data_IF_910808742543
#
_entry.id   IF_910808742543
#
_cell.length_a   1.000
_cell.length_b   1.000
_cell.length_c   1.000
_cell.angle_alpha   90.00
_cell.angle_beta   90.00
_cell.angle_gamma   90.00
#
_symmetry.space_group_name_H-M   'P 1'
#
loop_
_entity.id
_entity.type
_entity.pdbx_description
1 polymer ?
#
# COMPACT_ATOMS: atom_id res chain seq x y z
N UNK A 1 -3.10 -9.78 12.93
CA UNK A 1 -2.18 -10.37 11.87
C UNK A 1 -0.90 -9.20 11.90
N UNK A 2 -0.60 -9.68 11.38
CA UNK A 2 1.10 -9.02 10.86
C UNK A 2 1.50 -8.46 9.43
N UNK A 3 1.16 -6.98 9.56
CA UNK A 3 1.21 -6.41 8.29
C UNK A 3 2.32 -6.35 7.36
N UNK A 4 2.51 -7.17 6.33
CA UNK A 4 4.02 -7.24 5.88
C UNK A 4 4.31 -5.81 4.88
N UNK A 5 4.97 -5.08 5.16
CA UNK A 5 5.17 -4.07 4.51
C UNK A 5 6.75 -4.03 3.22
N UNK A 6 6.95 -3.09 2.46
CA UNK A 6 7.98 -3.06 1.71
C UNK A 6 9.49 -3.28 2.24
N UNK A 7 10.23 -2.84 1.11
CA UNK A 7 11.67 -2.89 1.65
C UNK A 7 12.06 -1.53 1.95
N UNK A 8 11.77 -0.46 1.84
CA UNK A 8 11.92 1.41 2.49
C UNK A 8 13.15 1.39 1.75
N UNK A 9 13.05 1.50 0.25
CA UNK A 9 14.75 1.22 -0.32
C UNK A 9 14.74 2.98 -0.01
N UNK A 10 14.33 3.81 -0.01
CA UNK A 10 14.39 5.22 0.28
C UNK A 10 14.58 5.87 1.97
N UNK A 11 14.71 4.76 2.56
CA UNK A 11 14.45 5.01 4.17
C UNK A 11 13.43 5.81 5.01
N UNK A 12 12.60 5.99 4.37
CA UNK A 12 11.53 6.70 5.05
C UNK A 12 10.58 6.36 6.33
N UNK A 13 11.25 5.32 6.43
CA UNK A 13 10.22 5.09 7.83
C UNK A 13 10.53 5.57 9.27
N UNK A 14 9.95 6.48 9.82
CA UNK A 14 10.46 6.70 11.07
C UNK A 14 9.97 6.09 12.57
N UNK A 15 10.04 6.33 13.68
CA UNK A 15 9.58 6.06 14.78
C UNK A 15 8.61 6.88 15.66
N UNK A 16 7.41 7.12 15.85
CA UNK A 16 6.58 7.72 16.29
C UNK A 16 6.61 7.36 17.62
N UNK A 17 6.87 8.18 19.04
CA UNK A 17 6.55 7.70 20.44
C UNK A 17 4.89 8.28 20.97
N UNK A 18 4.18 7.78 21.37
CA UNK A 18 2.59 8.38 21.63
C UNK A 18 2.36 7.52 22.51
N UNK A 19 2.11 8.39 24.04
CA UNK A 19 1.00 7.14 24.74
C UNK A 19 2.12 6.07 25.56
N UNK A 20 3.07 6.15 25.30
CA UNK A 20 4.41 4.52 25.94
C UNK A 20 4.03 3.80 24.84
N UNK A 21 3.30 4.26 23.53
CA UNK A 21 3.96 2.99 22.21
C UNK A 21 5.03 3.52 21.58
N UNK A 22 5.41 2.91 20.60
CA UNK A 22 6.24 3.29 19.69
C UNK A 22 5.97 2.66 18.45
N UNK A 23 5.42 3.70 17.27
CA UNK A 23 4.65 3.33 16.51
C UNK A 23 5.48 3.87 15.31
N UNK A 24 5.45 2.43 14.38
CA UNK A 24 6.54 3.51 12.86
C UNK A 24 5.39 3.67 11.79
N UNK A 25 5.91 5.15 11.09
CA UNK A 25 4.76 5.23 10.23
C UNK A 25 6.29 5.63 9.03
N UNK A 26 5.84 6.06 7.88
CA UNK A 26 6.32 6.01 6.41
C UNK A 26 6.80 7.89 6.11
N UNK A 27 7.71 8.63 6.63
CA UNK A 27 7.52 9.86 6.57
C UNK A 27 7.58 10.43 4.72
N UNK A 28 6.71 10.96 4.73
CA UNK A 28 6.69 12.14 3.73
C UNK A 28 7.78 13.20 3.59
N UNK A 29 8.26 13.77 4.63
CA UNK A 29 9.26 14.63 4.47
C UNK A 29 10.32 14.30 4.79
N UNK A 30 10.65 12.77 5.22
CA UNK A 30 12.00 11.99 4.88
C UNK A 30 12.09 11.14 3.58
N UNK A 31 11.11 11.38 2.68
CA UNK A 31 11.06 11.25 1.44
C UNK A 31 11.37 12.23 0.31
N UNK A 32 10.54 13.45 0.69
CA UNK A 32 11.76 14.98 0.02
C UNK A 32 12.78 15.31 0.57
N UNK A 33 13.66 14.51 1.92
CA UNK A 33 14.89 14.71 1.87
C UNK A 33 15.56 13.59 0.98
N UNK A 34 14.89 12.14 0.73
CA UNK A 34 15.94 11.60 -0.10
C UNK A 34 15.86 11.60 -1.03
N UNK A 35 15.36 12.78 -1.94
CA UNK A 35 14.85 13.39 -3.41
C UNK A 35 14.17 12.21 -3.64
N UNK A 36 13.14 11.94 -3.47
CA UNK A 36 11.98 10.94 -4.28
C UNK A 36 10.83 12.37 -4.58
N UNK A 37 11.30 13.73 -4.45
CA UNK A 37 10.39 14.60 -5.49
C UNK A 37 9.74 15.59 -4.13
N UNK A 38 8.97 16.38 -4.48
CA UNK A 38 8.16 17.53 -3.93
C UNK A 38 7.09 17.38 -3.87
N UNK A 39 6.50 17.42 -2.53
CA UNK A 39 5.09 16.70 -1.91
C UNK A 39 4.64 17.52 -1.18
N UNK A 40 5.17 18.49 -0.73
CA UNK A 40 4.09 19.48 -0.13
C UNK A 40 3.29 20.39 -0.24
N UNK A 41 2.55 20.49 -1.95
CA UNK A 41 1.61 21.18 -2.46
C UNK A 41 0.82 20.02 -2.58
N UNK A 42 0.82 18.87 -2.56
CA UNK A 42 -0.05 17.76 -2.68
C UNK A 42 -1.31 17.68 -1.94
N UNK A 43 -2.76 17.51 -2.44
CA UNK A 43 -3.33 17.43 -1.70
C UNK A 43 -3.75 16.23 -0.63
N UNK A 44 -4.33 16.88 0.50
CA UNK A 44 -4.43 15.47 1.54
C UNK A 44 -4.99 14.48 1.53
N UNK A 45 -5.54 13.96 0.46
CA UNK A 45 -5.96 12.64 -0.27
C UNK A 45 -4.70 11.88 -1.18
N UNK A 46 -4.00 12.61 -1.82
CA UNK A 46 -2.83 12.41 -2.76
C UNK A 46 -1.76 11.61 -1.01
N UNK A 47 -1.57 13.12 -0.17
CA UNK A 47 -0.84 12.68 0.84
C UNK A 47 -0.70 11.16 1.11
N UNK A 48 -2.31 10.63 1.76
CA UNK A 48 -2.69 9.57 2.14
C UNK A 48 -2.20 8.13 1.21
N UNK A 49 -2.14 8.55 -0.28
CA UNK A 49 -2.14 7.45 -1.14
C UNK A 49 -0.34 7.20 -1.58
N UNK A 50 0.32 8.82 -1.21
CA UNK A 50 1.23 8.54 -1.31
C UNK A 50 2.36 7.98 0.28
N UNK A 51 1.51 7.76 0.98
CA UNK A 51 2.53 7.15 2.11
C UNK A 51 1.85 5.39 1.85
N UNK A 52 1.07 5.19 1.39
CA UNK A 52 0.59 3.92 1.36
C UNK A 52 1.58 3.08 0.55
N UNK A 53 2.31 4.22 -0.93
CA UNK A 53 3.29 3.94 -1.81
C UNK A 53 4.70 3.45 -0.89
N UNK A 54 4.99 4.81 0.09
CA UNK A 54 6.39 4.51 0.94
C UNK A 54 6.39 3.26 1.36
N UNK A 55 5.18 2.93 2.75
CA UNK A 55 4.75 1.88 3.03
C UNK A 55 5.09 0.26 2.37
N UNK A 56 4.53 0.61 0.95
CA UNK A 56 4.16 -0.71 0.37
C UNK A 56 5.42 -0.83 -0.68
N UNK A 57 6.75 0.20 -1.19
CA UNK A 57 7.39 -0.15 -2.20
C UNK A 57 8.24 -1.02 -2.20
N UNK A 58 8.52 -2.14 -2.79
CA UNK A 58 8.65 -3.68 -3.01
C UNK A 58 10.06 -3.74 -3.79
N UNK A 59 10.90 -2.67 -4.69
CA UNK A 59 11.37 -2.52 -5.67
C UNK A 59 10.91 -2.93 -7.04
N UNK A 60 9.40 -2.96 -6.99
CA UNK A 60 8.70 -2.44 -8.05
C UNK A 60 8.09 -3.94 -8.98
N UNK A 61 7.96 -4.47 -7.59
CA UNK A 61 7.22 -5.79 -8.50
C UNK A 61 5.62 -5.31 -7.94
N UNK A 62 5.37 -4.87 -7.25
CA UNK A 62 4.09 -3.92 -7.33
C UNK A 62 3.86 -2.44 -7.05
N UNK A 63 5.05 -2.10 -5.94
CA UNK A 63 5.60 -0.42 -5.86
C UNK A 63 7.01 -0.42 -6.52
N UNK A 64 6.76 1.17 -7.09
CA UNK A 64 8.29 1.11 -7.30
C UNK A 64 8.72 2.19 -6.67
N UNK A 65 10.01 2.74 -6.78
CA UNK A 65 10.60 4.42 -6.51
C UNK A 65 10.05 5.13 -7.25
N UNK A 66 9.77 4.92 -8.51
CA UNK A 66 9.23 5.86 -9.60
C UNK A 66 7.75 6.47 -9.78
N UNK A 67 6.88 4.84 -8.95
CA UNK A 67 5.13 5.21 -8.90
C UNK A 67 5.40 6.22 -7.93
N UNK A 68 6.72 6.47 -6.56
CA UNK A 68 6.48 7.59 -5.90
C UNK A 68 6.57 8.64 -6.08
N UNK A 69 7.47 8.88 -7.51
CA UNK A 69 7.93 10.14 -7.89
C UNK A 69 7.22 10.53 -8.51
N UNK A 70 6.42 9.91 -9.05
CA UNK A 70 4.90 10.05 -10.29
C UNK A 70 4.13 11.33 -9.35
N UNK A 71 3.94 11.22 -8.12
CA UNK A 71 3.16 12.05 -6.94
C UNK A 71 3.94 13.83 -7.02
N UNK A 72 4.83 13.69 -7.33
CA UNK A 72 6.00 14.72 -8.04
C UNK A 72 5.23 15.43 -8.95
N UNK A 73 5.75 14.77 -10.15
CA UNK A 73 5.20 14.82 -11.81
C UNK A 73 4.03 15.03 -11.20
N UNK A 74 2.56 14.81 -11.09
CA UNK A 74 1.44 14.93 -11.13
C UNK A 74 1.30 16.42 -10.17
N UNK A 75 2.16 17.18 -9.35
CA UNK A 75 2.07 18.18 -8.76
C UNK A 75 2.25 19.34 -10.10
N UNK A 76 3.24 18.87 -10.24
CA UNK A 76 4.02 19.96 -11.51
C UNK A 76 3.34 20.21 -12.58
N UNK A 77 2.82 18.47 -13.37
CA UNK A 77 1.90 19.21 -14.59
C UNK A 77 0.01 19.48 -14.13
N UNK A 78 0.31 20.41 -12.97
CA UNK A 78 -1.05 21.15 -12.67
C UNK A 78 -2.21 19.90 -12.32
N UNK A 79 -2.18 18.66 -11.17
CA UNK A 79 -3.09 17.52 -11.78
C UNK A 79 -3.09 16.33 -12.64
N UNK A 80 -2.32 16.54 -13.52
CA UNK A 80 -2.26 15.89 -14.93
C UNK A 80 -1.28 14.80 -15.12
N UNK A 81 -1.82 13.75 -15.00
CA UNK A 81 -0.66 12.90 -15.09
C UNK A 81 -1.34 11.46 -15.82
N UNK A 82 -0.99 10.39 -16.60
CA UNK A 82 -1.66 9.14 -17.30
C UNK A 82 -1.42 8.07 -16.98
N UNK A 83 -0.05 8.71 -15.64
CA UNK A 83 0.72 7.03 -15.09
C UNK A 83 -0.75 6.13 -13.90
N UNK A 84 -0.72 5.17 -13.97
CA UNK A 84 -1.49 4.30 -12.73
C UNK A 84 -0.40 4.22 -12.05
N UNK A 85 -1.48 4.04 -10.75
CA UNK A 85 -0.63 3.65 -9.36
C UNK A 85 -1.37 2.61 -8.75
N UNK A 86 -0.49 1.67 -8.16
CA UNK A 86 -1.00 0.80 -7.53
C UNK A 86 -1.96 1.40 -6.07
N UNK A 87 -2.87 0.65 -5.33
CA UNK A 87 -3.02 1.03 -3.60
C UNK A 87 -3.83 0.14 -3.01
N UNK A 88 -2.82 0.07 -2.06
CA UNK A 88 -3.71 -1.13 -1.09
C UNK A 88 -4.33 -0.65 0.16
N UNK A 89 -5.60 -0.94 0.19
CA UNK A 89 -6.28 -0.15 0.97
C UNK A 89 -5.97 -0.75 2.71
N UNK A 90 -6.16 -0.26 3.65
CA UNK A 90 -5.89 -0.62 4.76
C UNK A 90 -6.77 -1.65 5.44
N UNK A 91 -8.27 -1.84 5.36
CA UNK A 91 -9.12 -2.62 5.27
C UNK A 91 -10.46 -2.97 4.04
N UNK A 92 -11.08 -3.38 3.94
CA UNK A 92 -12.15 -3.93 3.34
C UNK A 92 -13.42 -3.91 3.87
N UNK A 93 -14.80 -3.20 3.51
CA UNK A 93 -15.76 -3.33 3.95
C UNK A 93 -16.25 -3.94 3.17
N UNK A 94 -17.54 -4.97 3.56
CA UNK A 94 -18.03 -5.44 2.35
C UNK A 94 -19.74 -5.56 3.28
N UNK A 95 -20.79 -5.17 2.44
CA UNK A 95 -21.97 -5.42 2.54
C UNK A 95 -22.64 -6.75 2.47
N UNK A 96 -23.24 -6.80 3.14
CA UNK A 96 -24.03 -8.50 3.57
C UNK A 96 -23.95 -9.47 2.51
N UNK A 97 -24.42 -8.55 1.16
CA UNK A 97 -25.19 -9.38 -0.54
C UNK A 97 -23.86 -9.22 -1.14
N UNK A 98 -23.15 -8.19 -0.84
CA UNK A 98 -21.85 -8.15 -2.12
C UNK A 98 -20.62 -8.83 -1.36
N UNK A 99 -20.22 -9.28 -0.08
CA UNK A 99 -19.36 -10.28 0.30
C UNK A 99 -19.76 -11.66 0.38
N UNK A 100 -21.26 -12.03 0.10
CA UNK A 100 -21.11 -13.66 -0.84
C UNK A 100 -20.61 -14.16 -2.02
N UNK A 101 -20.25 -13.33 -3.08
CA UNK A 101 -19.69 -13.98 -4.04
C UNK A 101 -18.00 -13.69 -3.90
N UNK A 102 -17.35 -12.81 -3.19
CA UNK A 102 -15.69 -12.92 -2.34
C UNK A 102 -15.68 -14.16 -1.65
N UNK A 103 -16.76 -14.31 -0.75
CA UNK A 103 -16.24 -15.40 0.35
C UNK A 103 -16.34 -17.07 -0.45
N UNK A 104 -16.83 -17.10 -1.38
CA UNK A 104 -17.37 -18.28 -2.55
C UNK A 104 -15.75 -18.26 -3.24
N UNK A 105 -15.72 -17.32 -4.07
CA UNK A 105 -14.51 -16.95 -4.39
C UNK A 105 -13.47 -17.90 -3.88
N UNK A 106 -13.12 -17.34 -2.26
CA UNK A 106 -12.27 -17.61 -1.58
C UNK A 106 -12.29 -19.05 -1.33
N UNK A 107 -13.46 -19.80 -0.89
CA UNK A 107 -13.84 -21.44 -0.97
C UNK A 107 -12.91 -21.97 -2.20
N UNK A 108 -13.52 -21.24 -3.30
CA UNK A 108 -13.23 -22.13 -4.72
C UNK A 108 -11.64 -22.27 -5.08
N UNK A 109 -10.84 -21.07 -4.64
CA UNK A 109 -9.57 -21.05 -4.63
C UNK A 109 -8.97 -21.68 -3.37
N UNK A 110 -9.55 -21.63 -2.15
CA UNK A 110 -9.03 -22.82 -1.21
C UNK A 110 -9.15 -24.80 -1.83
N UNK A 111 -10.24 -25.15 -2.25
CA UNK A 111 -10.53 -25.96 -3.15
C UNK A 111 -9.34 -26.20 -4.51
N UNK A 112 -9.35 -25.41 -5.31
CA UNK A 112 -8.50 -25.12 -6.11
C UNK A 112 -6.64 -25.39 -6.12
N UNK A 113 -6.53 -24.81 -4.75
CA UNK A 113 -4.83 -24.88 -4.35
C UNK A 113 -4.41 -26.69 -3.66
N UNK A 114 -5.80 -26.71 -3.21
CA UNK A 114 -6.21 -27.96 -2.31
C UNK A 114 -6.12 -29.72 -3.74
N UNK A 115 -6.87 -29.10 -4.77
CA UNK A 115 -6.39 -30.30 -5.74
C UNK A 115 -4.57 -30.13 -6.55
N UNK A 116 -4.10 -28.77 -6.29
CA UNK A 116 -2.67 -28.23 -6.98
C UNK A 116 -1.43 -29.13 -5.47
N UNK A 117 -2.03 -29.86 -4.42
CA UNK A 117 -1.29 -30.58 -3.69
C UNK A 117 -0.56 -29.30 -2.68
N UNK A 118 -1.09 -27.69 -2.82
CA UNK A 118 -0.94 -26.73 -2.10
C UNK A 118 -1.70 -26.61 -0.61
N UNK A 119 -1.41 -25.90 -0.06
CA UNK A 119 -1.79 -25.23 1.54
C UNK A 119 -3.08 -24.55 1.27
N UNK A 120 -4.11 -24.55 1.40
CA UNK A 120 -5.26 -24.38 1.75
C UNK A 120 -5.42 -22.74 2.65
N UNK A 121 -4.86 -22.66 3.59
CA UNK A 121 -4.28 -22.17 4.89
C UNK A 121 -3.66 -20.51 4.28
N UNK A 122 -2.89 -20.87 2.83
CA UNK A 122 -2.58 -19.37 2.69
C UNK A 122 -3.68 -19.06 1.65
N UNK A 123 -4.56 -19.59 1.62
CA UNK A 123 -6.16 -18.51 0.87
C UNK A 123 -6.64 -18.16 2.02
N UNK A 124 -6.59 -16.90 2.48
CA UNK A 124 -7.09 -15.85 3.93
C UNK A 124 -6.96 -14.23 3.12
N UNK A 125 -7.87 -13.99 3.60
CA UNK A 125 -8.05 -12.11 3.73
C UNK A 125 -6.55 -11.56 4.17
N UNK A 126 -6.15 -10.46 3.32
CA UNK A 126 -4.71 -10.19 4.00
C UNK A 126 -4.89 -8.77 4.58
N UNK A 127 -6.31 -8.28 4.56
CA UNK A 127 -6.61 -7.45 5.28
C UNK A 127 -7.83 -7.79 6.09
N UNK A 128 -8.01 -6.44 7.03
CA UNK A 128 -9.24 -6.91 7.79
C UNK A 128 -10.46 -6.56 7.06
#
# INVERSE_FOLDING_TARGET
>A
MTITVGKDTAKTRKTLSAGGASLAYYSIPAAEAAGLGEFANLPASLKVVLENMLRFEDGGRTVSVDDIKAFSDWGKNGGQNPREIAYRPARVLMQDFTGVPAVVDLAAMRDGIKGLGGDPQKINPLVP
#
